data_IF_864777014908
#
_entry.id   IF_864777014908
#
_cell.length_a   1.000
_cell.length_b   1.000
_cell.length_c   1.000
_cell.angle_alpha   90.00
_cell.angle_beta   90.00
_cell.angle_gamma   90.00
#
_symmetry.space_group_name_H-M   'P 1'
#
loop_
_entity.id
_entity.type
_entity.pdbx_description
1 polymer ?
#
# COMPACT_ATOMS: atom_id res chain seq x y z
N UNK A 1 13.60 15.76 20.97
CA UNK A 1 14.75 16.02 21.47
C UNK A 1 14.77 17.44 20.88
N UNK A 2 14.00 18.39 21.79
CA UNK A 2 13.94 19.75 21.38
C UNK A 2 13.57 20.26 22.70
N UNK A 3 14.40 21.56 23.26
CA UNK A 3 15.07 21.58 24.73
C UNK A 3 13.96 22.50 24.83
N UNK A 4 12.70 22.13 25.92
CA UNK A 4 12.24 23.01 26.82
C UNK A 4 12.79 24.22 27.80
N UNK A 5 13.69 24.96 27.10
CA UNK A 5 13.91 26.16 28.26
C UNK A 5 12.52 26.58 29.08
N UNK A 6 12.98 26.04 30.38
CA UNK A 6 12.08 26.78 31.27
C UNK A 6 12.87 27.67 31.82
N UNK A 7 12.69 29.14 31.32
CA UNK A 7 12.81 30.20 31.65
C UNK A 7 12.12 30.45 33.07
N UNK A 8 12.97 30.08 34.17
CA UNK A 8 13.08 30.25 35.77
C UNK A 8 12.98 31.58 35.17
N UNK A 9 11.51 32.60 35.96
CA UNK A 9 11.59 33.39 36.19
C UNK A 9 12.01 33.58 38.14
N UNK A 10 12.95 33.93 38.08
CA UNK A 10 13.34 34.72 39.45
C UNK A 10 13.04 35.46 40.16
N UNK A 11 11.74 35.60 40.57
CA UNK A 11 11.13 36.59 41.65
C UNK A 11 12.28 36.80 42.56
N UNK A 12 13.36 37.55 41.71
CA UNK A 12 14.23 38.92 42.46
C UNK A 12 13.20 40.09 42.92
N UNK A 13 12.96 40.04 44.54
CA UNK A 13 12.57 40.43 45.65
C UNK A 13 13.57 41.63 45.10
N UNK A 14 12.95 42.87 44.52
CA UNK A 14 13.90 43.80 44.16
C UNK A 14 14.11 44.87 46.21
N UNK A 15 14.30 44.32 46.70
CA UNK A 15 14.66 45.37 47.90
C UNK A 15 15.42 46.40 47.67
N UNK A 16 14.73 47.77 47.39
CA UNK A 16 15.13 48.48 46.69
C UNK A 16 15.32 49.56 48.02
N UNK A 17 16.44 49.18 48.74
CA UNK A 17 17.05 50.18 49.81
C UNK A 17 17.77 51.46 49.27
N UNK A 18 16.14 52.26 49.50
CA UNK A 18 16.95 53.73 48.98
C UNK A 18 18.10 54.48 49.71
N UNK A 19 19.49 54.51 49.17
CA UNK A 19 21.18 54.72 49.75
C UNK A 19 20.71 56.29 49.98
N UNK A 20 19.77 56.46 50.95
CA UNK A 20 19.99 57.88 51.47
C UNK A 20 21.44 58.19 51.86
N UNK A 21 22.13 59.40 52.00
CA UNK A 21 23.67 59.64 52.04
C UNK A 21 24.17 59.72 53.86
N UNK A 22 24.88 58.89 54.16
CA UNK A 22 25.06 58.81 55.71
C UNK A 22 25.79 60.22 56.45
N UNK A 23 24.75 60.79 57.51
CA UNK A 23 24.85 61.55 57.97
C UNK A 23 24.76 60.84 59.73
N UNK A 24 25.59 60.92 60.41
CA UNK A 24 25.69 60.35 61.98
C UNK A 24 24.61 61.36 62.63
N UNK A 25 23.87 60.54 62.87
CA UNK A 25 22.20 61.15 63.40
C UNK A 25 20.98 60.27 63.84
N UNK A 26 20.98 59.68 64.73
CA UNK A 26 19.60 59.10 64.90
C UNK A 26 18.19 58.78 64.08
N UNK A 27 18.68 57.83 63.24
CA UNK A 27 17.00 57.66 62.14
C UNK A 27 16.17 57.27 62.78
N UNK A 28 15.56 58.11 63.66
CA UNK A 28 14.42 57.83 64.29
C UNK A 28 13.65 56.72 63.30
N UNK A 29 12.97 55.79 63.25
CA UNK A 29 12.28 54.71 62.48
C UNK A 29 11.13 55.00 61.57
N UNK A 30 11.27 55.97 61.95
CA UNK A 30 9.83 56.52 61.68
C UNK A 30 10.12 57.79 60.18
N UNK A 31 9.37 57.16 59.05
CA UNK A 31 9.88 57.72 57.39
C UNK A 31 9.00 59.46 57.23
N UNK A 32 9.76 59.87 56.53
CA UNK A 32 8.84 61.36 56.02
C UNK A 32 7.88 61.33 55.28
N UNK A 33 6.52 61.99 55.34
CA UNK A 33 5.34 61.17 54.65
C UNK A 33 6.11 61.57 52.71
N UNK A 34 6.98 62.20 52.91
CA UNK A 34 7.27 62.78 51.41
C UNK A 34 7.47 61.03 50.70
N UNK A 35 8.95 60.84 51.65
CA UNK A 35 9.32 59.35 51.07
C UNK A 35 8.49 58.33 51.33
N UNK A 36 7.51 58.04 52.25
CA UNK A 36 6.20 56.99 52.35
C UNK A 36 5.44 57.39 50.89
N UNK A 37 4.89 58.66 50.71
CA UNK A 37 4.27 58.73 49.34
C UNK A 37 5.18 58.58 47.93
N UNK A 38 6.48 58.62 48.08
CA UNK A 38 7.29 58.13 46.81
C UNK A 38 7.07 57.00 46.68
N UNK A 39 7.16 56.13 48.04
CA UNK A 39 7.34 54.32 48.16
C UNK A 39 6.17 54.05 47.74
N UNK A 40 5.29 54.33 48.28
CA UNK A 40 3.54 53.97 47.48
C UNK A 40 3.37 54.10 46.01
N UNK A 41 3.46 55.54 45.92
CA UNK A 41 3.73 55.71 44.31
C UNK A 41 4.54 54.71 42.93
N UNK A 42 5.88 54.72 43.77
CA UNK A 42 6.94 53.95 42.84
C UNK A 42 6.03 52.19 43.03
N UNK A 43 5.50 51.66 44.43
CA UNK A 43 4.63 50.28 44.06
C UNK A 43 3.46 50.44 43.71
N UNK A 44 2.60 51.31 43.40
CA UNK A 44 1.73 51.09 42.51
C UNK A 44 1.96 51.54 41.27
N UNK A 45 2.82 52.17 40.75
CA UNK A 45 3.12 51.67 39.41
C UNK A 45 3.63 50.75 38.84
N UNK A 46 4.67 49.95 39.83
CA UNK A 46 4.98 48.63 39.26
C UNK A 46 3.84 47.72 39.71
N UNK A 47 2.87 47.43 40.35
CA UNK A 47 1.99 46.99 40.28
C UNK A 47 1.00 47.49 39.00
N UNK A 48 0.75 48.51 38.37
CA UNK A 48 0.12 48.71 37.41
C UNK A 48 0.78 47.90 36.28
N UNK A 49 2.28 48.04 36.10
CA UNK A 49 2.92 47.65 35.13
C UNK A 49 2.79 45.70 34.86
N UNK A 50 2.90 45.29 36.08
CA UNK A 50 2.81 44.12 36.14
C UNK A 50 1.15 43.69 35.91
N UNK A 51 0.22 44.68 36.08
CA UNK A 51 -1.06 43.80 35.88
C UNK A 51 -0.95 43.89 34.55
N UNK A 52 -0.26 45.28 33.34
CA UNK A 52 -0.56 45.42 32.23
C UNK A 52 -0.09 43.99 31.40
N UNK A 53 1.43 43.68 31.80
CA UNK A 53 2.76 42.42 31.63
C UNK A 53 1.90 41.54 31.45
N UNK A 54 0.78 41.09 32.80
CA UNK A 54 0.14 39.84 32.92
C UNK A 54 -1.24 39.70 31.73
N UNK A 55 -2.14 40.99 31.96
CA UNK A 55 -2.96 41.16 30.77
C UNK A 55 -2.38 40.71 29.46
N UNK A 56 -1.23 41.34 28.94
CA UNK A 56 -0.50 40.86 27.71
C UNK A 56 -0.26 39.29 27.44
N UNK A 57 0.40 38.84 28.75
CA UNK A 57 0.70 37.30 28.64
C UNK A 57 -0.30 36.56 28.47
N UNK A 58 -1.60 36.66 29.17
CA UNK A 58 -2.91 36.46 28.86
C UNK A 58 -3.44 36.44 27.68
N UNK A 59 -2.95 37.85 26.83
CA UNK A 59 -3.69 37.49 25.41
C UNK A 59 -2.98 36.67 24.49
N UNK A 60 -1.51 36.77 24.86
CA UNK A 60 -0.60 35.69 24.25
C UNK A 60 -0.80 34.61 24.04
N UNK A 61 -1.29 33.83 25.10
CA UNK A 61 -1.47 32.48 25.77
C UNK A 61 -2.59 32.16 24.85
N UNK A 62 -3.94 32.78 25.16
CA UNK A 62 -4.93 32.76 24.30
C UNK A 62 -4.58 32.44 22.84
N UNK A 63 -3.73 33.64 22.53
CA UNK A 63 -3.74 33.63 20.77
C UNK A 63 -3.29 32.02 20.39
N UNK A 64 -1.57 32.12 21.51
CA UNK A 64 -1.70 30.60 20.97
C UNK A 64 -1.96 29.35 21.11
N UNK A 65 -2.94 29.30 22.64
CA UNK A 65 -3.82 28.08 22.17
C UNK A 65 -4.93 27.99 21.13
N UNK A 66 -5.51 29.63 20.72
CA UNK A 66 -6.40 29.47 19.50
C UNK A 66 -5.25 28.60 17.76
N UNK A 67 -4.21 29.77 17.92
CA UNK A 67 -3.01 29.36 17.01
C UNK A 67 -2.91 27.31 16.93
N UNK A 68 -2.56 26.79 17.80
CA UNK A 68 -2.42 25.45 17.95
C UNK A 68 -3.43 24.60 17.88
N UNK A 69 -4.31 25.22 18.64
CA UNK A 69 -6.11 24.14 18.28
C UNK A 69 -6.32 24.56 16.59
N UNK A 70 -6.06 25.41 16.01
CA UNK A 70 -6.08 25.85 14.61
C UNK A 70 -5.63 24.67 13.61
N UNK A 71 -4.18 24.95 14.07
CA UNK A 71 -3.39 24.20 13.28
C UNK A 71 -3.57 22.30 13.60
N UNK A 72 -3.61 21.81 15.17
CA UNK A 72 -3.90 20.54 15.13
C UNK A 72 -5.24 20.19 14.57
N UNK A 73 -6.64 20.86 14.65
CA UNK A 73 -7.78 20.70 13.99
C UNK A 73 -7.49 20.31 12.28
N UNK A 74 -6.64 20.92 11.80
CA UNK A 74 -6.31 20.96 10.40
C UNK A 74 -5.12 19.90 10.32
N UNK A 75 -4.32 19.50 10.62
CA UNK A 75 -3.80 18.22 10.55
C UNK A 75 -4.40 16.98 11.20
N UNK A 76 -5.42 17.02 11.88
CA UNK A 76 -6.24 16.33 12.35
C UNK A 76 -7.49 15.70 10.88
N UNK A 77 -7.61 16.68 10.40
CA UNK A 77 -8.76 16.77 9.23
C UNK A 77 -8.12 16.33 8.12
N UNK A 78 -7.00 16.52 8.12
CA UNK A 78 -5.87 16.33 6.94
C UNK A 78 -5.58 14.73 6.73
N UNK A 79 -5.09 14.39 8.18
CA UNK A 79 -4.77 12.86 8.48
C UNK A 79 -6.16 11.81 8.22
N UNK A 80 -7.40 12.19 8.43
CA UNK A 80 -8.71 11.57 8.64
C UNK A 80 -8.40 11.64 7.22
N UNK A 81 -8.83 12.51 6.53
CA UNK A 81 -8.54 12.05 4.74
C UNK A 81 -7.90 11.41 4.72
N UNK A 82 -6.59 11.28 4.46
CA UNK A 82 -5.72 10.61 3.46
C UNK A 82 -5.55 9.10 4.37
N UNK A 83 -6.54 9.09 5.20
CA UNK A 83 -6.69 7.54 6.37
C UNK A 83 -8.31 7.40 5.11
N UNK A 84 -8.74 8.00 5.29
CA UNK A 84 -9.93 7.41 4.14
C UNK A 84 -9.62 7.22 2.55
N UNK A 85 -8.89 8.15 2.28
CA UNK A 85 -8.43 7.68 0.69
C UNK A 85 -7.44 6.36 0.78
N UNK A 86 -6.51 6.32 1.85
CA UNK A 86 -5.73 5.23 1.91
C UNK A 86 -6.61 3.71 1.69
N UNK A 87 -7.58 4.02 2.63
CA UNK A 87 -8.88 2.65 3.26
C UNK A 87 -9.56 2.71 1.78
N UNK A 88 -9.95 3.46 0.78
CA UNK A 88 -10.60 3.51 -0.12
C UNK A 88 -9.73 2.54 -1.26
N UNK A 89 -8.80 2.89 -1.14
CA UNK A 89 -7.57 2.56 -2.44
C UNK A 89 -7.43 1.03 -1.48
N UNK A 90 -6.98 0.42 -0.64
CA UNK A 90 -7.16 -0.80 0.19
C UNK A 90 -7.65 -1.61 -0.37
N UNK A 91 -9.03 -0.83 -0.06
CA UNK A 91 -10.57 -1.69 -0.52
C UNK A 91 -10.71 -1.93 -1.73
N UNK A 92 -10.53 -0.97 -2.53
CA UNK A 92 -10.48 -1.06 -4.00
C UNK A 92 -9.70 -2.16 -4.67
N UNK A 93 -8.05 -2.19 -4.38
CA UNK A 93 -6.71 -3.16 -5.13
C UNK A 93 -7.38 -4.74 -4.09
N UNK A 94 -8.04 -4.95 -3.06
CA UNK A 94 -8.73 -6.07 -2.57
C UNK A 94 -9.84 -6.77 -3.31
N UNK A 95 -10.65 -5.86 -3.80
CA UNK A 95 -11.51 -5.93 -4.69
C UNK A 95 -11.30 -6.63 -6.50
N UNK A 96 -10.43 -5.70 -6.61
CA UNK A 96 -9.85 -6.04 -7.63
C UNK A 96 -8.88 -7.24 -7.88
N UNK A 97 -7.78 -7.06 -7.12
CA UNK A 97 -6.88 -8.77 -7.08
C UNK A 97 -8.16 -9.93 -6.64
N UNK A 98 -9.06 -9.56 -5.74
CA UNK A 98 -10.46 -11.36 -5.45
C UNK A 98 -10.92 -11.42 -6.94
N UNK A 99 -11.07 -10.18 -7.93
CA UNK A 99 -11.62 -10.84 -9.03
C UNK A 99 -10.54 -10.81 -9.72
N UNK A 100 -9.96 -10.41 -9.67
CA UNK A 100 -8.32 -11.49 -10.99
C UNK A 100 -7.93 -12.22 -10.64
N UNK A 101 -8.16 -12.98 -9.28
CA UNK A 101 -7.74 -14.22 -9.03
C UNK A 101 -9.18 -15.71 -9.75
N UNK A 102 -10.24 -15.04 -9.34
CA UNK A 102 -11.49 -15.78 -9.85
C UNK A 102 -11.36 -15.69 -11.10
N UNK A 103 -11.27 -14.72 -12.27
CA UNK A 103 -10.82 -14.31 -13.91
C UNK A 103 -9.85 -16.00 -14.09
N UNK A 104 -8.92 -15.39 -13.56
CA UNK A 104 -7.57 -16.46 -13.83
C UNK A 104 -7.75 -17.74 -13.49
N UNK A 105 -8.89 -18.22 -12.65
CA UNK A 105 -9.26 -19.51 -12.05
C UNK A 105 -10.21 -20.45 -13.17
N UNK A 106 -11.45 -19.07 -13.48
CA UNK A 106 -12.21 -19.58 -14.76
C UNK A 106 -11.66 -19.56 -16.39
N UNK A 107 -10.48 -18.61 -16.53
CA UNK A 107 -9.95 -19.34 -17.46
C UNK A 107 -8.82 -20.38 -17.69
N UNK A 108 -8.10 -20.54 -16.73
CA UNK A 108 -7.77 -21.86 -16.63
C UNK A 108 -8.43 -23.16 -16.64
N UNK A 109 -9.95 -22.92 -15.80
CA UNK A 109 -10.30 -24.00 -16.32
C UNK A 109 -11.02 -24.38 -17.50
N UNK A 110 -11.57 -23.39 -18.63
CA UNK A 110 -11.68 -23.16 -19.61
C UNK A 110 -10.38 -24.16 -20.70
N UNK A 111 -9.38 -23.75 -20.27
CA UNK A 111 -8.29 -23.89 -21.26
C UNK A 111 -7.72 -25.55 -20.79
N UNK A 112 -7.91 -26.17 -19.18
CA UNK A 112 -8.30 -27.31 -18.74
C UNK A 112 -8.89 -27.90 -20.06
N UNK A 113 -10.27 -27.65 -20.11
CA UNK A 113 -11.43 -28.31 -20.86
C UNK A 113 -10.93 -28.80 -22.58
N UNK A 114 -10.29 -27.55 -22.88
CA UNK A 114 -10.08 -27.01 -24.29
C UNK A 114 -8.93 -28.10 -24.39
N UNK A 115 -7.81 -27.93 -23.43
CA UNK A 115 -6.73 -29.28 -23.74
C UNK A 115 -7.21 -30.57 -23.82
N UNK A 116 -7.60 -30.95 -22.44
CA UNK A 116 -8.44 -32.14 -22.48
C UNK A 116 -8.85 -32.89 -24.19
N UNK A 117 -9.98 -31.82 -24.67
CA UNK A 117 -11.16 -31.48 -25.75
C UNK A 117 -9.49 -32.04 -26.87
N UNK A 118 -8.87 -31.35 -27.09
CA UNK A 118 -7.22 -31.61 -27.79
C UNK A 118 -6.77 -32.75 -27.94
N UNK A 119 -6.60 -33.67 -26.43
CA UNK A 119 -6.21 -34.55 -26.28
C UNK A 119 -7.23 -35.94 -26.78
N UNK A 120 -8.86 -35.91 -26.84
CA UNK A 120 -9.58 -36.27 -26.89
C UNK A 120 -9.32 -36.63 -28.36
N UNK A 121 -9.28 -35.24 -29.14
CA UNK A 121 -9.41 -35.44 -30.59
C UNK A 121 -8.05 -36.13 -31.42
N UNK A 122 -6.99 -36.23 -30.54
CA UNK A 122 -6.00 -36.37 -31.31
C UNK A 122 -5.72 -38.05 -31.31
N UNK A 123 -6.27 -38.51 -29.65
CA UNK A 123 -6.82 -40.10 -30.16
C UNK A 123 -7.88 -40.52 -30.73
N UNK A 124 -8.63 -39.34 -31.18
CA UNK A 124 -9.79 -39.80 -32.30
C UNK A 124 -8.63 -40.03 -34.09
N UNK A 125 -8.19 -39.31 -34.47
CA UNK A 125 -6.87 -39.08 -35.20
C UNK A 125 -6.14 -40.19 -35.78
N UNK A 126 -5.85 -41.01 -34.74
CA UNK A 126 -5.09 -42.56 -35.10
C UNK A 126 -6.25 -43.42 -35.68
N UNK A 127 -7.58 -43.24 -35.60
CA UNK A 127 -8.32 -44.45 -36.57
C UNK A 127 -7.95 -44.31 -37.55
N UNK A 128 -8.31 -43.06 -38.44
CA UNK A 128 -8.03 -42.99 -39.73
C UNK A 128 -6.51 -43.36 -39.89
N UNK A 129 -5.45 -42.89 -39.32
CA UNK A 129 -4.56 -42.94 -39.48
C UNK A 129 -4.03 -44.49 -39.66
N UNK A 130 -4.78 -45.42 -39.01
CA UNK A 130 -4.42 -46.86 -39.10
C UNK A 130 -5.42 -47.25 -40.40
N UNK A 131 -6.57 -46.91 -40.88
CA UNK A 131 -6.71 -47.11 -41.46
C UNK A 131 -5.97 -46.69 -42.87
N UNK A 132 -5.60 -45.76 -43.11
CA UNK A 132 -5.22 -45.31 -44.52
C UNK A 132 -3.60 -46.14 -44.88
N UNK A 133 -3.19 -46.15 -43.21
CA UNK A 133 -1.79 -47.37 -43.18
C UNK A 133 -2.37 -48.85 -43.55
N UNK A 134 -3.16 -49.26 -43.02
CA UNK A 134 -3.79 -50.51 -43.57
C UNK A 134 -4.09 -50.50 -44.90
N UNK A 135 -5.04 -49.67 -46.07
CA UNK A 135 -5.01 -49.46 -46.69
C UNK A 135 -3.79 -49.92 -47.68
N UNK A 136 -2.54 -48.81 -47.21
CA UNK A 136 -1.51 -48.90 -48.13
C UNK A 136 -0.74 -50.40 -47.89
N UNK A 137 -0.51 -50.71 -46.79
CA UNK A 137 -0.49 -52.47 -46.60
C UNK A 137 -1.10 -53.47 -47.04
N UNK A 138 -2.25 -53.36 -47.50
CA UNK A 138 -3.27 -54.17 -48.22
C UNK A 138 -2.69 -54.17 -49.73
N UNK A 139 -2.47 -52.89 -50.24
CA UNK A 139 -1.74 -53.10 -51.52
C UNK A 139 -0.88 -53.17 -51.61
N UNK A 140 0.26 -53.23 -50.84
CA UNK A 140 1.84 -53.08 -50.90
C UNK A 140 1.73 -55.06 -51.03
N UNK A 141 0.50 -56.10 -50.52
CA UNK A 141 0.72 -57.52 -50.90
C UNK A 141 0.19 -57.53 -52.17
N UNK A 142 -0.02 -57.09 -53.45
CA UNK A 142 -0.79 -56.98 -54.50
C UNK A 142 1.03 -57.69 -55.54
N UNK A 143 0.46 -58.87 -56.00
CA UNK A 143 1.48 -59.25 -57.09
C UNK A 143 1.60 -59.66 -58.41
N UNK A 144 2.63 -59.38 -59.32
CA UNK A 144 2.78 -59.76 -60.53
C UNK A 144 1.88 -58.28 -61.23
N UNK A 145 1.04 -58.58 -62.27
CA UNK A 145 0.67 -57.50 -62.86
C UNK A 145 -0.54 -56.42 -62.27
N UNK A 146 -1.07 -57.04 -61.08
CA UNK A 146 -1.84 -55.90 -60.25
C UNK A 146 -0.77 -55.10 -58.99
N UNK A 147 0.11 -55.74 -59.28
CA UNK A 147 1.28 -54.44 -58.59
C UNK A 147 1.36 -53.39 -59.37
N UNK A 148 0.04 -52.34 -59.07
CA UNK A 148 0.02 -51.12 -59.61
C UNK A 148 -0.27 -50.01 -58.90
N UNK A 149 1.08 -48.90 -58.63
CA UNK A 149 0.44 -47.30 -58.63
C UNK A 149 -0.33 -47.32 -59.33
N UNK A 150 -1.49 -46.98 -58.26
CA UNK A 150 -2.71 -46.28 -58.64
C UNK A 150 -3.02 -45.04 -57.95
N UNK A 151 -4.13 -44.36 -58.34
CA UNK A 151 -4.77 -42.84 -58.06
C UNK A 151 -5.12 -43.24 -56.47
N UNK A 152 -5.35 -44.12 -56.31
CA UNK A 152 -6.06 -44.69 -54.53
C UNK A 152 -4.65 -44.81 -53.76
N UNK A 153 -4.09 -44.81 -54.14
CA UNK A 153 -2.52 -45.20 -53.06
C UNK A 153 -1.70 -43.51 -53.09
N UNK A 154 -1.87 -42.83 -54.22
CA UNK A 154 -1.06 -41.49 -54.25
C UNK A 154 -2.24 -40.78 -53.04
N UNK A 155 -2.99 -40.85 -53.51
CA UNK A 155 -4.30 -39.92 -52.39
C UNK A 155 -4.07 -40.50 -51.13
N UNK A 156 -4.01 -42.00 -50.67
CA UNK A 156 -3.52 -42.63 -49.12
C UNK A 156 -2.42 -42.07 -48.54
N UNK A 157 -1.29 -41.63 -49.35
CA UNK A 157 0.14 -40.86 -48.95
C UNK A 157 -0.13 -39.85 -48.78
N UNK A 158 -0.99 -38.96 -49.30
CA UNK A 158 -1.61 -37.31 -48.94
C UNK A 158 -2.23 -37.44 -47.63
N UNK A 159 -3.39 -38.32 -47.39
CA UNK A 159 -4.01 -38.39 -46.09
C UNK A 159 -3.31 -38.78 -45.45
N UNK A 160 -2.83 -39.14 -45.72
CA UNK A 160 -1.66 -40.03 -44.14
C UNK A 160 -0.36 -38.68 -43.70
N UNK A 161 -0.03 -38.02 -44.22
CA UNK A 161 0.65 -37.07 -44.32
C UNK A 161 -0.29 -35.98 -43.92
N UNK A 162 -1.51 -35.83 -44.41
CA UNK A 162 -2.28 -34.39 -43.47
C UNK A 162 -2.59 -35.29 -42.35
N UNK A 163 -3.00 -36.08 -41.61
CA UNK A 163 -3.10 -36.49 -40.88
C UNK A 163 -2.17 -36.75 -39.69
N UNK A 164 -0.86 -36.58 -40.04
CA UNK A 164 0.80 -36.50 -39.23
C UNK A 164 0.46 -35.21 -39.07
N UNK A 165 0.47 -34.45 -39.80
CA UNK A 165 0.42 -32.92 -39.96
C UNK A 165 -0.64 -32.09 -38.94
N UNK A 166 -1.90 -32.65 -39.26
CA UNK A 166 -2.73 -32.45 -37.95
C UNK A 166 -1.79 -32.66 -36.42
N UNK A 167 -1.72 -34.30 -36.18
CA UNK A 167 -1.54 -34.60 -35.26
C UNK A 167 -0.64 -33.83 -34.74
N UNK A 168 0.78 -33.42 -35.68
CA UNK A 168 1.83 -32.38 -35.00
C UNK A 168 1.60 -30.85 -34.58
N UNK A 169 0.04 -30.36 -35.14
CA UNK A 169 -0.40 -29.10 -34.68
C UNK A 169 -1.10 -29.49 -33.40
N UNK A 170 -2.07 -30.47 -33.03
CA UNK A 170 -2.65 -30.38 -32.29
C UNK A 170 -1.62 -30.93 -31.26
N UNK A 171 -0.71 -31.40 -31.21
CA UNK A 171 0.87 -31.57 -29.95
C UNK A 171 1.02 -30.62 -29.39
N UNK A 172 1.21 -29.62 -30.60
CA UNK A 172 2.23 -28.44 -30.57
C UNK A 172 1.25 -27.53 -29.62
N UNK A 173 -0.24 -27.45 -30.09
CA UNK A 173 -1.06 -26.61 -29.05
C UNK A 173 -1.73 -27.59 -27.42
N UNK A 174 -1.52 -28.45 -27.63
CA UNK A 174 -1.78 -29.15 -26.05
C UNK A 174 -0.60 -28.68 -25.16
N UNK A 175 0.84 -28.81 -25.74
CA UNK A 175 2.17 -28.33 -25.34
C UNK A 175 1.84 -26.61 -24.78
N UNK A 176 1.44 -25.80 -25.60
CA UNK A 176 0.90 -24.55 -25.37
C UNK A 176 0.26 -24.24 -24.23
N UNK A 177 -1.15 -25.08 -24.38
CA UNK A 177 -2.23 -25.07 -23.33
C UNK A 177 -1.38 -25.34 -21.75
N UNK A 178 -0.47 -26.84 -21.61
CA UNK A 178 -0.20 -26.65 -20.80
C UNK A 178 0.94 -25.78 -20.25
N UNK A 179 1.71 -25.23 -20.83
CA UNK A 179 2.69 -24.18 -20.10
C UNK A 179 2.25 -22.92 -19.84
N UNK A 180 0.63 -22.72 -20.48
CA UNK A 180 -0.25 -21.54 -20.15
C UNK A 180 -0.60 -22.13 -18.35
N UNK A 181 -1.35 -23.01 -18.44
CA UNK A 181 -2.43 -23.40 -17.73
C UNK A 181 -0.99 -23.57 -15.81
N UNK A 182 0.47 -23.90 -16.55
CA UNK A 182 1.55 -24.14 -15.89
C UNK A 182 1.53 -21.77 -15.12
N UNK A 183 1.64 -21.05 -16.28
CA UNK A 183 2.00 -19.82 -15.99
C UNK A 183 0.88 -19.15 -15.03
N UNK A 184 -0.69 -19.68 -15.54
CA UNK A 184 -1.41 -18.84 -14.83
C UNK A 184 -1.67 -19.43 -13.43
N UNK A 185 -1.18 -21.14 -13.08
CA UNK A 185 -1.25 -21.33 -11.72
C UNK A 185 -0.37 -20.32 -10.68
N UNK A 186 1.25 -19.86 -11.47
CA UNK A 186 2.31 -19.35 -10.75
C UNK A 186 1.92 -17.50 -10.76
N UNK A 187 1.04 -17.55 -11.72
CA UNK A 187 0.25 -15.42 -11.25
C UNK A 187 -0.56 -15.92 -10.58
N UNK A 188 -1.48 -16.72 -9.94
CA UNK A 188 -2.18 -16.94 -9.76
C UNK A 188 -1.50 -16.79 -7.78
N UNK A 189 -0.83 -17.81 -7.70
CA UNK A 189 -0.28 -17.84 -6.61
C UNK A 189 0.50 -16.50 -5.98
N UNK A 190 1.00 -16.21 -6.97
CA UNK A 190 0.99 -14.51 -6.63
C UNK A 190 0.19 -13.67 -6.11
N UNK A 191 -0.49 -13.74 -7.28
CA UNK A 191 -1.71 -12.97 -6.84
C UNK A 191 -2.47 -13.13 -5.21
N UNK A 192 -2.79 -14.12 -5.06
CA UNK A 192 -2.96 -15.03 -3.65
C UNK A 192 -2.33 -14.71 -2.41
N UNK A 193 -0.59 -14.66 -2.56
CA UNK A 193 0.07 -13.73 -1.71
C UNK A 193 0.05 -12.54 -1.58
N UNK A 194 0.08 -11.47 -3.01
CA UNK A 194 -0.45 -10.25 -2.60
C UNK A 194 -2.07 -9.74 -2.08
N UNK A 195 -2.89 -10.42 -2.32
CA UNK A 195 -4.27 -10.40 -1.72
C UNK A 195 -3.78 -10.56 -0.08
N UNK A 196 -3.40 -11.77 0.44
CA UNK A 196 -3.26 -12.39 1.89
C UNK A 196 -2.39 -10.86 2.37
N UNK A 197 -1.15 -10.62 1.93
CA UNK A 197 -0.19 -9.24 2.83
C UNK A 197 -1.79 -8.20 2.72
N UNK A 198 -2.48 -7.43 1.99
CA UNK A 198 -3.58 -6.59 1.53
C UNK A 198 -4.09 -7.04 2.75
N UNK A 199 -4.36 -8.21 3.52
CA UNK A 199 -5.59 -8.77 4.55
C UNK A 199 -4.89 -8.49 6.07
N UNK A 200 -3.81 -8.33 5.81
CA UNK A 200 -2.98 -8.32 7.42
C UNK A 200 -2.34 -7.04 7.17
N UNK A 201 -2.92 -5.86 7.55
CA UNK A 201 -2.23 -4.63 7.70
C UNK A 201 -0.67 -4.99 8.57
N UNK A 202 0.23 -5.06 8.61
CA UNK A 202 1.61 -5.28 9.61
C UNK A 202 1.14 -4.25 10.79
N UNK A 203 0.41 -5.18 12.01
CA UNK A 203 0.46 -4.37 13.24
C UNK A 203 2.00 -3.46 13.58
N UNK A 204 2.02 -2.58 12.90
CA UNK A 204 3.25 -1.79 13.50
C UNK A 204 3.09 -1.80 14.83
N UNK A 205 4.45 -1.97 15.49
CA UNK A 205 5.25 -1.34 16.40
C UNK A 205 4.36 -0.79 17.17
N UNK A 206 4.59 -1.76 18.89
CA UNK A 206 3.50 -0.90 19.55
C UNK A 206 3.97 0.15 19.85
N UNK A 207 3.33 1.48 19.86
CA UNK A 207 3.58 2.79 20.40
C UNK A 207 4.62 2.42 21.80
N UNK A 208 6.06 2.92 21.52
CA UNK A 208 6.57 3.42 22.66
C UNK A 208 6.42 4.83 23.68
N UNK A 209 5.25 4.22 24.45
CA UNK A 209 4.82 5.11 25.70
C UNK A 209 6.41 5.63 26.42
N UNK A 210 6.57 6.97 25.87
CA UNK A 210 7.30 7.58 27.00
C UNK A 210 8.02 8.94 26.71
#
# INVERSE_FOLDING_TARGET
>A
MGDLAIHKNSLAQTENVCGGTSTIGFRSSKYTPEEWNSYHNEKYFQSAKECEQTECVDDMTKSVIKRTNAISQKLQADSTKRLKERLHDILFWKQELNREINDIIQETSILINERDRLQSFLLETDLPLQIATENLNTREYRRGIDKVTDSVESELYIEMELIQNIQKLIKNAIEQADKQICQNREVKEALEINWSDKKRPKKSIPRRET
#
